data_IF_660607755142
#
_entry.id   IF_660607755142
#
_cell.length_a   1.000
_cell.length_b   1.000
_cell.length_c   1.000
_cell.angle_alpha   90.00
_cell.angle_beta   90.00
_cell.angle_gamma   90.00
#
_symmetry.space_group_name_H-M   'P 1'
#
loop_
_entity.id
_entity.type
_entity.pdbx_description
1 polymer ?
#
# COMPACT_ATOMS: atom_id res chain seq x y z
N UNK A 1 -44.97 5.76 -69.14
CA UNK A 1 -43.84 6.74 -68.18
C UNK A 1 -43.74 6.33 -66.66
N UNK A 2 -43.87 4.98 -66.52
CA UNK A 2 -44.33 4.23 -65.31
C UNK A 2 -43.39 3.21 -64.11
N UNK A 3 -42.56 2.69 -65.29
CA UNK A 3 -41.44 1.33 -64.90
C UNK A 3 -40.35 1.80 -64.20
N UNK A 4 -39.64 2.90 -64.30
CA UNK A 4 -38.51 3.64 -63.71
C UNK A 4 -38.42 4.16 -61.98
N UNK A 5 -39.50 3.87 -61.36
CA UNK A 5 -39.33 4.95 -59.87
C UNK A 5 -38.93 3.83 -59.20
N UNK A 6 -39.56 2.50 -59.37
CA UNK A 6 -39.03 1.23 -58.51
C UNK A 6 -37.96 0.47 -58.67
N UNK A 7 -37.06 0.74 -59.27
CA UNK A 7 -35.71 0.37 -59.00
C UNK A 7 -34.87 1.64 -58.25
N UNK A 8 -35.27 2.44 -58.10
CA UNK A 8 -34.64 3.34 -56.73
C UNK A 8 -34.78 3.65 -56.26
N UNK A 9 -35.83 2.87 -55.46
CA UNK A 9 -36.06 2.37 -54.15
C UNK A 9 -35.46 0.63 -53.50
N UNK A 10 -35.21 0.13 -53.88
CA UNK A 10 -34.62 -0.88 -53.71
C UNK A 10 -33.03 -0.90 -53.10
N UNK A 11 -32.38 0.26 -54.00
CA UNK A 11 -31.28 0.02 -54.22
C UNK A 11 -30.45 0.99 -52.45
N UNK A 12 -31.45 1.54 -51.86
CA UNK A 12 -30.66 2.33 -50.77
C UNK A 12 -31.08 1.80 -49.28
N UNK A 13 -31.91 0.27 -49.57
CA UNK A 13 -32.01 -0.55 -48.37
C UNK A 13 -31.19 -1.50 -47.62
N UNK A 14 -30.04 -1.77 -48.01
CA UNK A 14 -28.71 -2.60 -48.25
C UNK A 14 -27.73 -2.15 -47.26
N UNK A 15 -27.60 -0.75 -47.02
CA UNK A 15 -26.11 0.14 -47.07
C UNK A 15 -26.63 0.15 -45.25
N UNK A 16 -27.18 -0.05 -44.62
CA UNK A 16 -27.77 0.36 -43.05
C UNK A 16 -27.32 -0.57 -42.62
N UNK A 17 -26.79 -1.50 -42.48
CA UNK A 17 -26.52 -3.17 -41.67
C UNK A 17 -25.12 -3.60 -41.50
N UNK A 18 -24.16 -2.44 -41.46
CA UNK A 18 -22.57 -2.54 -41.18
C UNK A 18 -22.14 -1.80 -40.54
N UNK A 19 -23.00 -1.12 -39.47
CA UNK A 19 -22.05 -0.69 -38.53
C UNK A 19 -22.53 -1.60 -37.27
N UNK A 20 -21.09 -2.65 -37.13
CA UNK A 20 -20.90 -3.60 -35.81
C UNK A 20 -20.28 -2.41 -35.43
N UNK A 21 -20.23 -2.07 -34.01
CA UNK A 21 -19.42 -1.60 -33.17
C UNK A 21 -18.73 -2.73 -33.05
N UNK A 22 -17.74 -3.09 -33.22
CA UNK A 22 -16.78 -3.99 -32.29
C UNK A 22 -16.50 -3.10 -31.25
N UNK A 23 -17.04 -3.57 -29.88
CA UNK A 23 -16.33 -2.81 -28.95
C UNK A 23 -14.98 -3.56 -28.85
N UNK A 24 -13.94 -2.56 -28.77
CA UNK A 24 -12.76 -3.10 -28.70
C UNK A 24 -12.80 -3.43 -27.13
N UNK A 25 -12.99 -4.97 -27.01
CA UNK A 25 -12.70 -5.15 -25.42
C UNK A 25 -11.04 -5.37 -25.29
N UNK A 26 -10.80 -3.83 -25.24
CA UNK A 26 -8.99 -3.72 -24.82
C UNK A 26 -9.52 -4.41 -23.56
N UNK A 27 -8.48 -5.38 -22.92
CA UNK A 27 -8.51 -5.87 -21.92
C UNK A 27 -7.99 -5.10 -21.03
N UNK A 28 -8.84 -4.99 -19.86
CA UNK A 28 -8.35 -3.98 -18.47
C UNK A 28 -7.33 -4.75 -18.11
N UNK A 29 -6.17 -4.10 -18.20
CA UNK A 29 -5.11 -4.18 -17.79
C UNK A 29 -5.01 -4.98 -16.85
N UNK A 30 -5.13 -6.37 -16.77
CA UNK A 30 -4.94 -7.77 -15.61
C UNK A 30 -3.95 -6.43 -14.31
N UNK A 31 -4.77 -5.69 -13.29
CA UNK A 31 -3.55 -5.21 -12.32
C UNK A 31 -2.65 -6.44 -12.11
N UNK A 32 -1.47 -6.75 -12.86
CA UNK A 32 -0.43 -7.78 -12.38
C UNK A 32 -0.55 -7.61 -10.63
N UNK A 33 -0.43 -8.28 -9.51
CA UNK A 33 -0.36 -8.05 -8.56
C UNK A 33 1.17 -8.21 -8.53
N UNK A 34 1.04 -7.28 -7.72
CA UNK A 34 2.59 -6.77 -7.39
C UNK A 34 2.94 -7.58 -6.00
N UNK A 35 3.85 -8.59 -6.40
CA UNK A 35 4.24 -9.13 -5.04
C UNK A 35 5.31 -8.63 -4.30
N UNK A 36 5.09 -8.18 -3.24
CA UNK A 36 5.54 -7.32 -2.15
C UNK A 36 5.62 -8.44 -0.97
N UNK A 37 6.75 -8.70 -0.95
CA UNK A 37 7.07 -9.63 0.15
C UNK A 37 8.04 -9.63 1.17
N UNK A 38 8.85 -8.63 0.91
CA UNK A 38 9.44 -7.64 1.77
C UNK A 38 9.44 -5.87 2.34
N UNK A 39 9.37 -5.75 3.43
CA UNK A 39 9.57 -4.94 3.64
C UNK A 39 10.54 -4.04 4.92
N UNK A 40 10.82 -3.18 4.50
CA UNK A 40 12.51 -2.52 4.53
C UNK A 40 11.87 -1.25 5.77
N UNK A 41 12.56 -1.03 6.54
CA UNK A 41 12.41 0.08 7.60
C UNK A 41 13.54 0.54 7.87
N UNK A 42 14.02 2.20 7.75
CA UNK A 42 15.34 2.69 7.86
C UNK A 42 15.22 3.80 8.68
N UNK A 43 15.29 3.53 10.54
CA UNK A 43 15.28 4.70 11.50
C UNK A 43 16.94 5.40 11.45
N UNK A 44 16.31 6.39 11.24
CA UNK A 44 17.77 7.20 11.17
C UNK A 44 17.35 8.35 12.69
N UNK A 45 18.28 8.79 13.60
CA UNK A 45 17.67 9.46 14.61
C UNK A 45 18.71 10.84 14.11
N UNK A 46 17.61 12.04 14.40
CA UNK A 46 18.22 13.39 13.94
C UNK A 46 18.87 14.25 13.99
N UNK A 47 19.54 13.60 15.41
CA UNK A 47 20.23 14.13 16.91
C UNK A 47 22.05 13.84 16.10
N UNK A 48 22.33 12.72 16.09
CA UNK A 48 23.45 12.30 15.48
C UNK A 48 23.86 11.19 14.44
N UNK A 49 22.77 11.55 13.52
CA UNK A 49 22.54 10.52 12.18
C UNK A 49 22.97 9.06 12.20
N UNK A 50 23.04 8.55 13.62
CA UNK A 50 22.96 7.21 13.48
C UNK A 50 21.58 6.46 12.97
N UNK A 51 21.78 5.29 12.01
CA UNK A 51 20.49 4.61 11.41
C UNK A 51 20.67 3.44 11.97
N UNK A 52 19.53 2.37 11.72
CA UNK A 52 19.71 1.33 12.27
C UNK A 52 18.42 0.73 10.85
N UNK A 53 18.43 -0.74 10.23
CA UNK A 53 17.61 -1.19 9.31
C UNK A 53 16.56 -2.10 9.79
N UNK A 54 15.63 -1.95 9.72
CA UNK A 54 14.81 -3.68 9.88
C UNK A 54 13.82 -4.08 8.96
N UNK A 55 13.95 -5.55 8.47
CA UNK A 55 13.42 -5.90 7.86
C UNK A 55 12.83 -7.13 8.13
N UNK A 56 10.90 -6.79 7.33
CA UNK A 56 9.79 -7.21 7.61
C UNK A 56 9.85 -8.30 6.62
N UNK A 57 9.05 -9.71 6.56
CA UNK A 57 9.00 -10.74 5.52
C UNK A 57 7.53 -10.56 5.76
N UNK A 58 6.71 -10.31 4.47
CA UNK A 58 5.45 -10.08 4.22
C UNK A 58 4.82 -11.56 3.87
N UNK A 59 4.36 -12.04 4.95
CA UNK A 59 3.42 -13.32 4.08
C UNK A 59 1.82 -12.66 3.16
N UNK A 60 2.18 -13.84 2.26
CA UNK A 60 0.97 -13.46 1.25
C UNK A 60 -0.58 -13.78 1.83
N UNK A 61 -1.12 -12.68 2.23
CA UNK A 61 -2.73 -13.44 2.83
C UNK A 61 -3.66 -13.32 1.04
N UNK A 62 -3.76 -14.71 1.12
CA UNK A 62 -4.72 -14.93 0.08
C UNK A 62 -6.24 -14.16 0.04
N UNK A 63 -6.26 -13.64 -0.38
CA UNK A 63 -7.83 -12.71 -0.58
C UNK A 63 -8.92 -13.31 -0.89
N UNK A 64 -8.84 -14.73 -0.98
CA UNK A 64 -9.80 -15.62 -1.22
C UNK A 64 -10.56 -16.73 -0.31
N UNK A 65 -10.32 -16.69 1.01
CA UNK A 65 -11.58 -17.51 1.56
C UNK A 65 -12.31 -16.60 2.92
N UNK A 66 -13.43 -17.24 2.86
CA UNK A 66 -13.90 -16.66 3.83
C UNK A 66 -13.85 -17.43 5.14
N UNK A 67 -13.66 -16.23 6.66
CA UNK A 67 -13.23 -16.69 7.97
C UNK A 67 -14.39 -17.21 8.23
N UNK A 68 -14.39 -18.41 7.89
CA UNK A 68 -15.60 -19.38 9.14
C UNK A 68 -14.12 -19.62 10.34
N UNK A 69 -14.49 -19.35 11.54
CA UNK A 69 -14.43 -19.71 12.66
C UNK A 69 -14.07 -21.32 13.05
N UNK A 70 -12.46 -21.46 13.31
CA UNK A 70 -12.20 -22.41 13.50
C UNK A 70 -11.47 -22.62 14.73
N UNK A 71 -12.02 -23.31 16.29
CA UNK A 71 -12.15 -22.93 17.29
C UNK A 71 -10.71 -23.32 17.78
N UNK A 72 -10.06 -21.89 18.78
CA UNK A 72 -9.16 -21.90 19.16
C UNK A 72 -8.55 -23.20 20.11
N UNK A 73 -7.89 -24.28 19.65
CA UNK A 73 -6.45 -24.82 20.74
C UNK A 73 -5.65 -23.97 21.32
N UNK A 74 -6.05 -23.69 22.80
CA UNK A 74 -4.95 -22.92 23.35
C UNK A 74 -3.37 -24.11 23.31
N UNK A 75 -2.68 -24.36 22.84
CA UNK A 75 -0.97 -24.47 22.88
C UNK A 75 -0.51 -23.18 23.44
N UNK A 76 0.41 -23.17 24.27
CA UNK A 76 1.12 -22.54 24.95
C UNK A 76 2.24 -21.95 24.15
N UNK A 77 2.81 -20.35 24.55
CA UNK A 77 4.40 -20.49 23.97
C UNK A 77 4.98 -20.36 22.57
N UNK A 78 4.23 -20.07 21.59
CA UNK A 78 5.02 -18.97 20.74
C UNK A 78 5.40 -17.71 20.89
N UNK A 79 5.83 -17.02 21.83
CA UNK A 79 6.22 -15.88 21.48
C UNK A 79 7.03 -15.49 20.05
N UNK A 80 5.79 -15.18 19.07
CA UNK A 80 6.51 -14.63 18.00
C UNK A 80 7.63 -13.84 18.18
N UNK A 81 8.56 -13.27 17.49
CA UNK A 81 9.31 -12.83 17.33
C UNK A 81 9.40 -11.26 17.20
N UNK A 82 8.75 -10.82 18.14
CA UNK A 82 8.18 -9.25 17.45
C UNK A 82 9.74 -8.70 17.29
N UNK A 83 9.38 -7.71 15.94
CA UNK A 83 10.51 -6.97 15.82
C UNK A 83 10.58 -6.08 16.72
N UNK A 84 11.68 -5.56 17.80
CA UNK A 84 11.79 -4.30 18.42
C UNK A 84 12.60 -3.08 17.81
N UNK A 85 11.57 -1.74 17.90
CA UNK A 85 12.62 -0.92 18.03
C UNK A 85 12.89 0.16 18.47
N UNK A 86 14.54 0.08 18.82
CA UNK A 86 14.55 0.78 20.18
C UNK A 86 14.98 2.60 19.73
N UNK A 87 14.17 3.02 20.69
CA UNK A 87 14.05 4.85 20.85
C UNK A 87 14.41 5.47 21.70
N UNK A 88 15.05 6.65 21.91
CA UNK A 88 15.29 7.29 23.07
C UNK A 88 14.25 8.49 23.50
N UNK A 89 13.44 8.61 24.46
CA UNK A 89 13.08 9.85 24.68
C UNK A 89 13.48 11.10 24.68
N UNK A 90 12.37 11.54 23.97
CA UNK A 90 13.04 13.47 23.96
C UNK A 90 13.12 13.57 22.48
N UNK A 91 13.35 12.59 21.92
CA UNK A 91 14.18 12.60 20.42
C UNK A 91 13.42 12.77 19.21
N UNK A 92 14.03 13.09 17.76
CA UNK A 92 13.59 12.88 16.60
C UNK A 92 14.29 11.97 15.67
N UNK A 93 13.65 11.04 14.85
CA UNK A 93 14.18 10.31 14.18
C UNK A 93 13.04 10.31 12.90
N UNK A 94 13.61 9.96 11.22
CA UNK A 94 13.20 10.05 10.10
C UNK A 94 13.05 8.44 10.25
N UNK A 95 12.04 7.72 9.73
CA UNK A 95 11.66 6.58 9.04
C UNK A 95 11.23 6.67 7.69
N UNK A 96 12.01 6.03 7.17
CA UNK A 96 12.29 5.26 5.65
C UNK A 96 11.44 4.31 5.55
N UNK A 97 10.37 3.95 4.99
CA UNK A 97 10.08 2.49 4.38
C UNK A 97 10.22 2.21 3.22
N UNK A 98 10.19 0.92 2.45
CA UNK A 98 10.57 0.48 1.33
C UNK A 98 10.00 -0.95 1.29
N UNK A 99 9.57 -1.05 0.04
CA UNK A 99 8.72 -2.29 -0.39
C UNK A 99 9.55 -2.91 -1.27
N UNK A 100 9.78 -4.34 -1.52
CA UNK A 100 11.20 -5.50 -2.00
C UNK A 100 10.17 -6.00 -2.37
N UNK A 101 10.16 -7.27 -3.91
CA UNK A 101 10.35 -8.67 -4.15
C UNK A 101 11.38 -9.30 -4.15
N UNK A 102 11.75 -9.99 -3.15
CA UNK A 102 12.69 -10.67 -3.11
C UNK A 102 12.43 -13.00 -3.08
N UNK A 103 11.45 -12.95 -3.56
CA UNK A 103 11.17 -13.73 -4.67
C UNK A 103 12.21 -14.45 -5.33
N UNK A 104 13.49 -13.87 -5.72
CA UNK A 104 14.53 -14.38 -6.45
C UNK A 104 15.84 -14.07 -5.67
N UNK A 105 16.39 -14.24 -4.76
CA UNK A 105 17.44 -13.40 -3.93
C UNK A 105 18.68 -12.53 -4.99
N UNK A 106 18.40 -13.91 -5.87
CA UNK A 106 19.83 -13.06 -6.90
C UNK A 106 19.11 -11.77 -7.70
N UNK A 107 17.80 -11.59 -7.84
CA UNK A 107 17.21 -10.40 -8.47
C UNK A 107 16.29 -10.09 -7.01
N UNK A 108 17.08 -9.05 -6.09
CA UNK A 108 15.83 -8.32 -5.88
C UNK A 108 15.17 -6.92 -6.40
N UNK A 109 14.24 -6.89 -6.45
CA UNK A 109 13.37 -5.91 -7.43
C UNK A 109 12.76 -4.74 -5.94
N UNK A 110 13.03 -3.73 -6.33
CA UNK A 110 12.63 -2.43 -5.80
C UNK A 110 11.49 -2.20 -6.01
N UNK A 111 10.56 -2.27 -5.38
CA UNK A 111 8.72 -2.26 -5.42
C UNK A 111 8.39 -0.63 -5.35
N UNK A 112 9.43 0.13 -4.06
CA UNK A 112 8.95 1.59 -3.73
C UNK A 112 9.31 2.15 -4.89
N UNK A 113 9.65 1.88 -5.53
CA UNK A 113 9.81 2.95 -7.09
C UNK A 113 8.26 2.86 -7.93
N UNK A 114 8.00 1.81 -7.80
CA UNK A 114 6.18 1.56 -8.43
C UNK A 114 4.89 2.23 -7.64
N UNK A 115 4.79 2.08 -5.91
CA UNK A 115 4.49 2.93 -5.91
C UNK A 115 4.22 4.49 -6.34
N UNK A 116 5.70 5.21 -5.82
CA UNK A 116 5.82 6.13 -6.03
C UNK A 116 5.64 6.68 -7.59
N UNK A 117 5.43 5.91 -8.87
CA UNK A 117 5.15 6.36 -9.53
C UNK A 117 3.08 6.38 -9.96
N UNK A 118 2.67 5.64 -9.10
CA UNK A 118 1.09 5.43 -8.95
C UNK A 118 0.89 5.92 -7.43
N UNK A 119 1.54 6.97 -7.30
CA UNK A 119 1.77 7.65 -5.88
C UNK A 119 0.17 8.45 -5.47
N UNK A 120 -1.04 8.48 -6.42
CA UNK A 120 -1.96 8.89 -6.45
C UNK A 120 -2.97 7.49 -6.03
N UNK A 121 -2.52 6.35 -6.39
CA UNK A 121 -2.93 5.26 -6.17
C UNK A 121 -2.56 4.46 -4.55
N UNK A 122 -1.62 4.74 -3.92
CA UNK A 122 -0.95 4.26 -3.00
C UNK A 122 -0.76 5.26 -1.55
N UNK A 123 -1.13 4.38 -0.31
CA UNK A 123 -0.60 5.60 0.70
C UNK A 123 -0.16 4.79 1.86
N UNK A 124 0.86 5.31 2.64
CA UNK A 124 1.14 4.33 3.88
C UNK A 124 0.55 5.06 4.96
N UNK A 125 0.07 4.20 5.94
CA UNK A 125 -0.63 4.54 7.17
C UNK A 125 -0.26 3.74 8.45
N UNK A 126 0.23 4.84 9.41
CA UNK A 126 0.28 3.59 10.84
C UNK A 126 -0.52 4.19 11.98
N UNK A 127 -0.65 2.85 12.28
CA UNK A 127 -1.79 2.93 13.48
C UNK A 127 -0.51 2.80 14.87
N UNK A 128 -0.57 3.31 16.19
CA UNK A 128 -0.18 3.03 17.14
C UNK A 128 -1.05 2.91 18.08
N UNK A 129 -0.97 1.74 18.73
CA UNK A 129 -1.64 1.46 19.96
C UNK A 129 -1.40 1.83 21.16
N UNK A 130 -1.31 3.51 21.22
CA UNK A 130 -0.53 4.00 22.56
C UNK A 130 -0.19 5.50 22.46
N UNK A 131 0.35 5.58 23.52
CA UNK A 131 0.79 7.19 23.78
C UNK A 131 2.51 7.30 23.48
N UNK A 132 3.09 8.70 23.40
CA UNK A 132 4.50 8.54 23.49
C UNK A 132 5.22 9.06 22.07
N UNK A 133 4.58 8.64 20.91
CA UNK A 133 4.86 9.10 19.49
C UNK A 133 3.87 9.70 18.63
N UNK A 134 4.84 10.51 18.21
CA UNK A 134 3.79 11.65 17.15
C UNK A 134 4.30 11.48 15.65
N UNK A 135 3.68 11.34 14.49
CA UNK A 135 4.23 10.90 13.17
C UNK A 135 3.67 12.29 12.45
N UNK A 136 4.62 12.61 11.45
CA UNK A 136 4.26 13.70 10.63
C UNK A 136 5.26 13.07 9.39
N UNK A 137 4.49 13.81 8.02
CA UNK A 137 5.06 13.57 7.08
C UNK A 137 6.76 14.11 7.08
N UNK A 138 7.40 13.53 6.47
CA UNK A 138 9.17 14.68 6.30
C UNK A 138 9.65 14.88 5.74
N UNK A 139 10.05 15.93 5.17
CA UNK A 139 10.61 17.04 4.37
C UNK A 139 11.41 15.94 3.16
N UNK A 140 10.78 15.81 1.91
CA UNK A 140 11.35 14.87 0.96
C UNK A 140 10.50 13.56 0.96
N UNK A 141 9.31 13.33 1.34
CA UNK A 141 8.70 12.07 1.16
C UNK A 141 7.76 12.67 -0.10
N UNK A 142 7.33 11.71 -0.75
CA UNK A 142 6.03 11.54 -2.04
C UNK A 142 4.53 12.25 -1.73
N UNK A 143 4.72 13.52 -2.76
CA UNK A 143 3.27 13.71 -2.94
C UNK A 143 2.48 13.54 -3.78
N UNK A 144 1.11 13.60 -3.82
CA UNK A 144 0.20 12.70 -4.51
C UNK A 144 0.21 14.47 -5.60
N UNK A 145 -0.87 14.29 -6.72
CA UNK A 145 -1.32 14.84 -7.40
C UNK A 145 -2.93 15.75 -6.48
N UNK A 146 -3.18 15.49 -5.47
CA UNK A 146 -4.47 16.18 -4.44
C UNK A 146 -3.29 16.78 -3.31
N UNK A 147 -1.69 16.84 -3.36
CA UNK A 147 -1.40 17.06 -2.01
C UNK A 147 -1.07 16.32 -1.14
N UNK A 148 -1.56 15.20 -0.81
CA UNK A 148 -1.33 14.40 0.06
C UNK A 148 -0.15 13.71 -0.35
N UNK A 149 0.84 13.41 1.30
CA UNK A 149 1.92 12.64 1.25
C UNK A 149 1.49 11.33 1.14
N UNK A 150 2.73 10.58 0.87
CA UNK A 150 2.59 9.17 0.52
C UNK A 150 2.84 8.28 1.91
N UNK A 151 3.57 9.04 2.65
CA UNK A 151 4.12 8.78 4.67
C UNK A 151 4.94 7.64 4.16
N UNK A 152 5.93 7.22 2.81
CA UNK A 152 7.67 6.41 2.81
C UNK A 152 8.13 7.45 3.42
N UNK A 153 8.18 8.80 3.42
CA UNK A 153 9.09 9.36 4.63
C UNK A 153 8.74 10.20 5.78
N UNK A 154 8.67 9.48 6.89
CA UNK A 154 7.76 10.21 7.60
C UNK A 154 9.09 10.56 9.24
N UNK A 155 8.76 11.58 10.08
CA UNK A 155 9.24 11.99 11.09
C UNK A 155 8.29 11.95 12.57
N UNK A 156 9.44 11.01 12.90
CA UNK A 156 8.66 10.26 14.57
C UNK A 156 8.71 11.32 15.71
N UNK A 157 8.59 11.75 16.40
CA UNK A 157 8.93 12.58 17.69
C UNK A 157 8.16 11.39 18.67
N UNK A 158 9.26 11.14 19.77
CA UNK A 158 9.18 10.67 20.96
C UNK A 158 9.33 11.50 21.99
N UNK A 159 8.14 11.27 23.19
CA UNK A 159 8.04 11.85 24.22
C UNK A 159 8.55 11.74 25.63
N UNK A 160 8.14 10.05 26.14
CA UNK A 160 8.14 9.81 27.61
C UNK A 160 8.26 7.98 27.30
N UNK A 161 8.79 7.52 27.90
CA UNK A 161 9.17 5.99 27.92
C UNK A 161 7.63 5.20 28.03
N UNK A 162 7.92 4.37 26.79
CA UNK A 162 6.40 3.81 26.23
C UNK A 162 7.44 2.35 26.11
N UNK A 163 6.25 1.28 25.82
CA UNK A 163 5.99 0.30 24.71
C UNK A 163 4.90 0.13 24.05
N UNK A 164 5.15 0.55 22.38
CA UNK A 164 4.14 0.68 21.21
C UNK A 164 4.12 -0.09 20.44
N UNK A 165 3.04 -0.87 20.27
CA UNK A 165 2.78 -1.55 19.29
C UNK A 165 2.13 -0.34 18.15
N UNK A 166 2.97 -0.86 17.08
CA UNK A 166 2.88 -0.10 15.74
C UNK A 166 2.38 -1.27 14.42
N UNK A 167 1.12 -1.02 13.72
CA UNK A 167 0.86 -1.30 12.45
C UNK A 167 1.06 -0.40 11.32
N UNK A 168 1.67 -1.37 10.20
CA UNK A 168 2.20 -0.20 9.74
C UNK A 168 1.40 -0.62 7.43
N UNK A 169 0.52 -0.01 7.14
CA UNK A 169 0.11 0.04 6.34
C UNK A 169 0.32 0.18 4.52
N UNK A 170 -0.25 -0.79 3.83
CA UNK A 170 0.79 0.01 2.35
C UNK A 170 -0.89 -0.19 2.09
N UNK A 171 -1.44 1.06 1.70
CA UNK A 171 -2.84 0.81 0.97
C UNK A 171 -3.10 1.74 -0.55
N UNK A 172 -3.35 0.40 -1.44
CA UNK A 172 -3.97 0.25 -2.31
C UNK A 172 -4.89 1.07 -2.89
N UNK A 173 -5.45 2.47 -3.65
CA UNK A 173 -6.36 2.55 -4.14
C UNK A 173 -7.55 3.41 -2.63
N UNK A 174 -6.89 4.08 -1.87
CA UNK A 174 -7.39 4.53 -0.77
C UNK A 174 -8.68 5.46 -1.56
N UNK A 175 -9.85 5.49 -0.81
CA UNK A 175 -11.02 6.54 -1.12
C UNK A 175 -10.79 7.79 -0.64
N UNK A 176 -10.03 7.53 0.92
CA UNK A 176 -9.17 8.79 1.64
C UNK A 176 -7.75 8.82 1.81
N UNK A 177 -7.15 9.91 1.47
CA UNK A 177 -6.04 9.84 2.32
C UNK A 177 -5.96 10.55 3.93
N UNK A 178 -6.85 10.53 4.55
CA UNK A 178 -6.88 11.31 5.70
C UNK A 178 -8.04 10.50 6.85
N UNK A 179 -7.32 9.75 7.53
CA UNK A 179 -7.98 9.19 9.04
C UNK A 179 -6.75 8.73 9.99
N UNK A 180 -7.73 7.94 10.80
CA UNK A 180 -6.89 7.63 12.37
C UNK A 180 -6.85 6.04 12.18
N UNK A 181 -7.62 5.46 11.62
CA UNK A 181 -7.58 3.75 11.61
C UNK A 181 -7.17 3.58 10.09
N UNK A 182 -6.86 2.45 9.79
CA UNK A 182 -6.93 1.91 8.68
C UNK A 182 -7.82 1.40 7.85
N UNK A 183 -9.32 1.29 8.32
CA UNK A 183 -10.50 1.44 7.73
C UNK A 183 -10.90 2.94 7.36
N UNK A 184 -10.41 3.76 7.78
CA UNK A 184 -10.83 5.09 7.03
C UNK A 184 -10.36 5.64 6.23
N UNK A 185 -9.10 4.52 5.52
CA UNK A 185 -8.98 4.99 4.25
C UNK A 185 -9.52 4.20 2.87
N UNK A 186 -9.87 3.21 3.11
CA UNK A 186 -10.83 1.98 2.43
C UNK A 186 -9.47 1.57 1.34
N UNK A 187 -10.05 1.41 0.52
CA UNK A 187 -8.96 0.60 -0.36
C UNK A 187 -9.01 -0.81 0.03
N UNK A 188 -7.77 -1.37 -0.05
CA UNK A 188 -7.25 -2.89 -0.45
C UNK A 188 -5.89 -2.27 0.44
N UNK A 189 -5.68 -3.65 1.36
CA UNK A 189 -3.93 -3.63 1.85
C UNK A 189 -2.96 -4.91 0.83
N UNK A 190 -1.97 -4.13 0.55
CA UNK A 190 -1.01 -4.69 -0.35
C UNK A 190 -0.15 -5.01 0.99
N UNK A 191 0.38 -4.54 2.03
CA UNK A 191 1.03 -4.81 2.77
C UNK A 191 0.59 -4.56 4.06
N UNK A 192 1.04 -5.65 5.27
CA UNK A 192 1.06 -4.85 6.71
C UNK A 192 2.11 -5.63 7.18
N UNK A 193 2.67 -5.02 8.26
CA UNK A 193 3.65 -4.85 9.12
C UNK A 193 3.31 -4.99 10.45
N UNK A 194 4.06 -5.40 11.04
CA UNK A 194 3.77 -5.16 13.16
C UNK A 194 4.99 -5.30 13.99
N UNK A 195 5.26 -4.33 14.54
CA UNK A 195 6.51 -4.20 15.27
C UNK A 195 6.09 -3.50 16.72
N UNK A 196 7.28 -3.65 17.51
CA UNK A 196 6.81 -2.68 19.05
C UNK A 196 8.12 -1.64 18.74
N UNK A 197 7.77 -0.82 19.32
CA UNK A 197 8.68 0.97 19.41
C UNK A 197 8.70 0.89 21.01
N UNK A 198 9.92 0.82 21.75
CA UNK A 198 10.03 0.73 22.63
C UNK A 198 11.02 2.13 22.70
N UNK A 199 9.99 3.41 23.58
CA UNK A 199 10.98 4.27 24.13
C UNK A 199 11.25 4.31 25.35
N UNK A 200 12.42 4.53 25.64
CA UNK A 200 13.26 4.64 26.73
C UNK A 200 14.12 6.05 27.24
#
# INVERSE_FOLDING_TARGET
MLKNIYFKATLLSIVLLLISCDKDDTPEAENEMEVLNKTVIVVTNLSDDSSETYNFEVEEHDHGQDHSVLPQTQDDDEHGDHTVIELKSGSEYKFEISFLNDTDPNNIIDMTLEVINEKDEHHVHYELAGNGIEIESYSGDTIDSNGNALNLVTKWTTSTSAEIEVEAYLIHQPTSKTGNTRDDFGGSTDVEIEFEAHVE
#
